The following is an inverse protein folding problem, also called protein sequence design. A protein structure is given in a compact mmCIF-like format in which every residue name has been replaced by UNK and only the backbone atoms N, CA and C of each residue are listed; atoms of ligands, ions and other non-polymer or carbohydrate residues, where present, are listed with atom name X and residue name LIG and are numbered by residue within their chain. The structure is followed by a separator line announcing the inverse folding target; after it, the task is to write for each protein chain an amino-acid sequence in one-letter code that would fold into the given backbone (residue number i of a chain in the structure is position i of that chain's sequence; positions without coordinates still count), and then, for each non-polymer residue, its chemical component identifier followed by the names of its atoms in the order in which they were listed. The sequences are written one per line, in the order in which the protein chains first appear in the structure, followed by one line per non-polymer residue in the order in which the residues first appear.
data_IF_730581807563
#
_entry.id   IF_730581807563
#
_cell.length_a   1.000
_cell.length_b   1.000
_cell.length_c   1.000
_cell.angle_alpha   90.00
_cell.angle_beta   90.00
_cell.angle_gamma   90.00
#
_symmetry.space_group_name_H-M   'P 1'
#
loop_
_entity.id
_entity.type
_entity.pdbx_description
1 polymer ?
#
# COMPACT_ATOMS: atom_id res chain seq x y z
N UNK A 1 12.86 -55.17 -5.66
CA UNK A 1 12.69 -55.73 -4.36
C UNK A 1 13.33 -54.20 -2.97
N UNK A 2 12.61 -54.21 -2.42
CA UNK A 2 13.02 -52.76 -0.93
C UNK A 2 14.49 -52.93 -0.36
N UNK A 3 15.01 -51.51 -0.59
CA UNK A 3 16.32 -51.76 0.06
C UNK A 3 16.02 -51.41 1.45
N UNK A 4 14.76 -50.90 2.23
CA UNK A 4 14.63 -50.09 3.27
C UNK A 4 15.53 -50.83 4.54
N UNK A 5 15.54 -51.99 4.75
CA UNK A 5 16.34 -52.50 5.85
C UNK A 5 17.92 -52.43 5.80
N UNK A 6 18.27 -52.12 4.42
CA UNK A 6 20.02 -51.33 4.40
C UNK A 6 19.64 -49.95 4.62
N UNK A 7 19.36 -49.18 4.26
CA UNK A 7 18.95 -47.74 4.70
C UNK A 7 18.77 -47.61 6.01
N UNK A 8 17.79 -48.69 6.67
CA UNK A 8 17.93 -47.89 8.43
C UNK A 8 18.80 -47.75 9.13
N UNK A 9 19.68 -49.24 8.70
CA UNK A 9 20.87 -49.91 8.93
C UNK A 9 22.03 -48.79 8.68
N UNK A 10 22.50 -48.07 7.48
CA UNK A 10 23.34 -47.12 7.36
C UNK A 10 22.76 -46.06 8.40
N UNK A 11 21.46 -45.67 8.58
CA UNK A 11 21.46 -44.36 8.98
C UNK A 11 21.69 -44.27 10.54
N UNK A 12 21.57 -45.33 11.14
CA UNK A 12 21.80 -45.68 12.44
C UNK A 12 23.46 -45.36 12.91
N UNK A 13 24.00 -46.21 11.50
CA UNK A 13 25.95 -46.46 11.65
C UNK A 13 25.93 -44.90 11.70
N UNK A 14 25.88 -44.17 10.56
CA UNK A 14 26.09 -42.47 10.54
C UNK A 14 25.47 -41.96 11.67
N UNK A 15 24.24 -42.18 12.32
CA UNK A 15 23.66 -41.16 13.69
C UNK A 15 25.04 -41.76 14.90
N UNK A 16 25.87 -43.02 15.10
CA UNK A 16 26.50 -43.47 15.95
C UNK A 16 28.23 -42.59 16.04
N UNK A 17 28.45 -42.48 14.50
CA UNK A 17 29.66 -42.04 13.59
C UNK A 17 29.88 -40.37 14.11
N UNK A 18 28.48 -39.60 13.72
CA UNK A 18 28.22 -38.44 14.36
C UNK A 18 27.94 -38.19 15.43
N UNK A 19 27.69 -38.95 16.70
CA UNK A 19 27.37 -39.01 18.13
C UNK A 19 29.01 -38.71 18.49
N UNK A 20 29.71 -40.03 18.39
CA UNK A 20 31.11 -40.14 18.41
C UNK A 20 32.03 -38.88 18.37
N UNK A 21 32.60 -38.54 17.24
CA UNK A 21 32.99 -37.27 17.10
C UNK A 21 32.28 -36.43 15.69
N UNK A 22 31.71 -35.29 16.30
CA UNK A 22 31.07 -34.67 15.23
C UNK A 22 32.09 -33.37 14.61
N UNK A 23 33.46 -33.46 14.77
CA UNK A 23 34.20 -32.86 13.91
C UNK A 23 34.86 -34.04 12.99
N UNK A 24 34.97 -35.06 12.84
CA UNK A 24 35.80 -36.31 11.99
C UNK A 24 34.92 -36.66 11.12
N UNK A 25 33.35 -37.12 11.82
CA UNK A 25 31.84 -37.21 11.28
C UNK A 25 32.23 -37.20 9.55
N UNK A 26 32.09 -36.42 9.25
CA UNK A 26 31.87 -35.76 7.87
C UNK A 26 32.64 -36.97 7.11
N UNK A 27 33.67 -37.21 7.51
CA UNK A 27 35.02 -37.98 6.66
C UNK A 27 34.74 -39.39 6.84
N UNK A 28 34.36 -39.62 8.01
CA UNK A 28 34.14 -41.12 8.74
C UNK A 28 32.65 -41.58 7.55
N UNK A 29 31.81 -40.62 7.57
CA UNK A 29 30.02 -40.67 6.73
C UNK A 29 30.32 -40.96 5.14
N UNK A 30 31.57 -40.33 4.50
CA UNK A 30 32.21 -40.21 3.52
C UNK A 30 32.75 -41.63 3.18
N UNK A 31 33.80 -42.11 3.28
CA UNK A 31 34.28 -43.45 3.49
C UNK A 31 33.30 -44.75 4.22
N UNK A 32 32.67 -44.60 5.12
CA UNK A 32 31.20 -45.37 5.04
C UNK A 32 30.18 -45.57 3.76
N UNK A 33 29.85 -44.74 3.06
CA UNK A 33 29.10 -44.94 1.98
C UNK A 33 29.79 -45.08 1.07
N UNK A 34 31.16 -44.63 0.89
CA UNK A 34 31.76 -45.45 -0.12
C UNK A 34 32.26 -46.84 0.07
N UNK A 35 32.78 -47.15 0.67
CA UNK A 35 32.50 -48.52 0.98
C UNK A 35 31.42 -49.15 0.98
N UNK A 36 30.57 -49.01 1.68
CA UNK A 36 28.82 -50.18 1.26
C UNK A 36 28.14 -49.85 0.04
N UNK A 37 28.24 -49.06 -0.70
CA UNK A 37 28.05 -48.53 -2.11
C UNK A 37 28.60 -48.94 -3.07
N UNK A 38 29.87 -49.26 -3.11
CA UNK A 38 31.09 -49.81 -3.81
C UNK A 38 30.50 -51.05 -5.12
N UNK A 39 29.61 -51.74 -4.29
CA UNK A 39 29.51 -53.47 -4.95
C UNK A 39 27.91 -53.02 -5.25
N UNK A 40 27.36 -51.81 -5.45
CA UNK A 40 25.90 -51.68 -5.62
C UNK A 40 26.17 -50.77 -7.02
N UNK A 41 24.68 -51.18 -7.95
CA UNK A 41 24.79 -49.77 -9.15
C UNK A 41 24.68 -49.44 -9.13
N UNK A 42 25.20 -48.23 -10.24
CA UNK A 42 24.38 -46.88 -9.25
C UNK A 42 23.57 -45.80 -9.56
N UNK A 43 22.42 -46.71 -10.20
CA UNK A 43 20.78 -46.85 -9.70
C UNK A 43 20.38 -47.32 -8.38
N UNK A 44 21.14 -48.14 -7.83
CA UNK A 44 20.44 -48.65 -6.47
C UNK A 44 21.46 -48.14 -5.43
N UNK A 45 22.64 -47.03 -5.79
CA UNK A 45 23.18 -46.72 -5.06
C UNK A 45 22.70 -45.26 -4.43
N UNK A 46 22.28 -44.89 -5.55
CA UNK A 46 21.21 -43.17 -5.27
C UNK A 46 20.11 -43.73 -5.22
N UNK A 47 19.55 -44.33 -5.14
CA UNK A 47 18.34 -44.39 -4.36
C UNK A 47 18.51 -45.06 -2.77
N UNK A 48 19.14 -45.53 -2.94
CA UNK A 48 19.96 -45.85 -0.91
C UNK A 48 20.30 -45.19 -0.78
N UNK A 49 21.01 -43.56 -1.29
CA UNK A 49 21.00 -42.64 -0.44
C UNK A 49 19.87 -41.72 0.22
N UNK A 50 19.11 -41.63 -1.34
CA UNK A 50 17.96 -40.76 -1.27
C UNK A 50 17.55 -41.50 0.14
N UNK A 51 16.72 -42.82 0.33
CA UNK A 51 16.00 -43.57 1.41
C UNK A 51 16.90 -43.53 3.07
N UNK A 52 18.21 -42.92 2.82
CA UNK A 52 19.02 -42.89 4.01
C UNK A 52 18.62 -41.43 4.72
N UNK A 53 18.87 -40.49 3.36
CA UNK A 53 18.68 -38.78 3.58
C UNK A 53 17.54 -38.93 4.14
N UNK A 54 16.23 -40.02 3.40
CA UNK A 54 14.77 -39.90 4.15
C UNK A 54 14.61 -39.52 5.81
N UNK A 55 16.11 -40.47 6.06
CA UNK A 55 15.65 -41.01 7.91
C UNK A 55 16.26 -39.57 8.22
N UNK A 56 17.27 -38.75 7.60
CA UNK A 56 17.91 -37.41 8.46
C UNK A 56 17.33 -36.52 8.28
N UNK A 57 16.20 -36.19 7.07
CA UNK A 57 15.27 -35.60 6.54
C UNK A 57 14.22 -35.07 8.27
N UNK A 58 14.20 -33.96 8.73
CA UNK A 58 13.05 -33.90 9.78
C UNK A 58 11.97 -34.78 9.44
N UNK A 59 10.90 -35.05 10.02
CA UNK A 59 9.78 -35.85 9.76
C UNK A 59 8.87 -34.70 9.21
N UNK A 60 8.78 -34.56 7.81
CA UNK A 60 8.01 -33.59 7.20
C UNK A 60 6.20 -33.83 7.89
N UNK A 61 7.14 -33.24 9.21
CA UNK A 61 5.84 -33.02 9.70
C UNK A 61 4.25 -32.41 8.87
N UNK A 62 2.99 -33.09 8.42
CA UNK A 62 2.03 -32.40 7.71
C UNK A 62 2.02 -30.98 8.31
N UNK A 63 2.84 -29.98 7.82
CA UNK A 63 2.40 -28.62 8.00
C UNK A 63 0.85 -28.24 8.46
N UNK A 64 -0.03 -28.76 8.32
CA UNK A 64 -1.17 -28.96 8.39
C UNK A 64 -1.98 -29.19 9.69
N UNK A 65 -1.22 -29.18 10.83
CA UNK A 65 -1.94 -29.17 12.39
C UNK A 65 -0.78 -28.63 13.24
N UNK A 66 0.21 -27.66 12.92
CA UNK A 66 0.61 -27.00 13.96
C UNK A 66 -0.35 -25.91 14.48
N UNK A 67 -0.96 -25.23 15.11
CA UNK A 67 -1.80 -24.11 15.76
C UNK A 67 -0.66 -23.00 15.17
N UNK A 68 0.07 -23.11 14.77
CA UNK A 68 0.46 -21.82 14.14
C UNK A 68 0.63 -21.89 11.97
N UNK A 69 0.30 -22.81 12.16
CA UNK A 69 -0.23 -23.18 10.72
C UNK A 69 -1.37 -22.92 9.93
N UNK A 70 -2.20 -23.10 11.31
CA UNK A 70 -3.87 -23.10 11.19
C UNK A 70 -4.00 -21.28 11.16
N UNK A 71 -3.46 -20.77 12.22
CA UNK A 71 -3.35 -19.33 12.74
C UNK A 71 -2.63 -18.22 11.41
N UNK A 72 -1.92 -18.69 10.46
CA UNK A 72 -1.19 -18.22 9.76
C UNK A 72 -2.05 -18.24 8.28
N UNK A 73 -2.67 -19.60 8.13
CA UNK A 73 -3.27 -20.63 6.80
C UNK A 73 -4.86 -19.10 6.97
N UNK A 74 -5.47 -18.70 7.95
CA UNK A 74 -6.36 -17.82 8.83
C UNK A 74 -6.71 -16.73 7.77
N UNK A 75 -4.88 -16.09 8.07
CA UNK A 75 -4.48 -14.62 8.56
C UNK A 75 -4.62 -14.36 6.66
N UNK A 76 -3.68 -15.04 6.52
CA UNK A 76 -3.86 -15.40 4.89
C UNK A 76 -4.86 -15.01 3.73
N UNK A 77 -5.55 -16.08 4.54
CA UNK A 77 -7.00 -16.11 3.79
C UNK A 77 -7.92 -14.87 3.97
N UNK A 78 -7.45 -14.50 4.91
CA UNK A 78 -8.76 -12.64 5.31
C UNK A 78 -7.62 -11.91 4.16
N UNK A 79 -6.25 -11.79 4.10
CA UNK A 79 -5.80 -11.11 3.34
C UNK A 79 -6.03 -11.36 2.02
N UNK A 80 -6.29 -12.29 1.76
CA UNK A 80 -6.54 -12.43 -0.12
C UNK A 80 -7.91 -13.00 -0.09
N UNK A 81 -8.80 -13.20 0.87
CA UNK A 81 -10.54 -13.11 0.62
C UNK A 81 -10.77 -14.28 0.13
N UNK A 82 -10.04 -15.49 -0.03
CA UNK A 82 -10.12 -16.78 -0.01
C UNK A 82 -9.63 -17.60 0.62
N UNK A 83 -10.08 -18.81 0.63
CA UNK A 83 -9.46 -20.00 1.07
C UNK A 83 -8.39 -20.31 0.67
N UNK A 84 -7.06 -20.21 1.84
CA UNK A 84 -5.53 -21.01 1.33
C UNK A 84 -5.75 -22.34 2.41
N UNK A 85 -4.81 -22.64 1.53
CA UNK A 85 -4.82 -24.41 1.74
C UNK A 85 -3.50 -24.38 2.69
N UNK A 86 -3.03 -25.20 3.86
CA UNK A 86 -1.61 -25.41 4.11
C UNK A 86 -0.23 -25.99 3.19
N UNK A 87 -0.47 -26.51 2.08
CA UNK A 87 0.43 -26.15 0.98
C UNK A 87 0.57 -25.08 -0.15
N UNK A 88 -0.59 -24.32 -0.07
CA UNK A 88 0.03 -22.79 -0.44
C UNK A 88 0.74 -22.13 0.73
N UNK A 89 1.22 -22.24 1.62
CA UNK A 89 1.75 -21.64 2.55
C UNK A 89 3.46 -22.15 1.93
N UNK A 90 3.48 -23.46 2.17
CA UNK A 90 4.68 -24.22 1.98
C UNK A 90 5.66 -23.28 1.21
N UNK A 91 5.03 -22.64 0.07
CA UNK A 91 5.18 -22.10 -0.91
C UNK A 91 6.36 -20.85 -0.30
N UNK A 92 7.50 -20.84 -0.12
CA UNK A 92 8.27 -19.78 -0.36
C UNK A 92 8.08 -18.26 -0.90
N UNK A 93 8.06 -18.64 -2.45
CA UNK A 93 7.47 -17.98 -3.53
C UNK A 93 6.12 -17.51 -2.77
N UNK A 94 4.97 -18.08 -2.30
CA UNK A 94 3.63 -16.99 -2.16
C UNK A 94 4.01 -16.65 -1.47
N UNK A 95 4.35 -16.27 -0.19
CA UNK A 95 4.38 -16.21 1.03
C UNK A 95 5.65 -15.00 0.65
N UNK A 96 6.33 -14.54 -0.34
CA UNK A 96 7.88 -13.39 -0.68
C UNK A 96 6.53 -12.56 -1.59
N UNK A 97 6.03 -13.54 -2.35
CA UNK A 97 5.01 -12.50 -3.27
C UNK A 97 3.63 -11.51 -2.58
N UNK A 98 3.33 -12.15 -1.62
CA UNK A 98 2.29 -11.50 -0.54
C UNK A 98 3.14 -10.30 0.32
N UNK A 99 4.37 -10.54 0.84
CA UNK A 99 5.18 -9.38 1.45
C UNK A 99 5.47 -8.24 0.66
N UNK A 100 5.55 -8.78 -0.80
CA UNK A 100 5.68 -7.51 -1.81
C UNK A 100 4.31 -6.77 -2.32
N UNK A 101 3.38 -7.36 -1.96
CA UNK A 101 1.86 -6.76 -2.43
C UNK A 101 1.94 -5.96 -1.11
N UNK A 102 1.66 -5.99 0.27
CA UNK A 102 1.85 -5.99 0.79
C UNK A 102 2.46 -4.53 1.46
N UNK A 103 3.87 -4.81 0.69
CA UNK A 103 4.89 -3.83 0.86
C UNK A 103 4.51 -2.37 -0.34
N UNK A 104 4.13 -2.86 -1.16
CA UNK A 104 3.70 -1.66 -2.37
C UNK A 104 2.31 -1.23 -1.81
N UNK A 105 1.23 -1.67 -1.24
CA UNK A 105 0.01 -1.07 -1.18
C UNK A 105 0.63 -0.42 0.27
N UNK A 106 1.43 -0.55 1.28
CA UNK A 106 1.40 0.40 2.51
C UNK A 106 2.63 1.37 1.65
N UNK A 107 3.18 1.37 1.06
CA UNK A 107 4.06 2.47 0.07
C UNK A 107 3.24 3.59 -0.69
N UNK A 108 2.20 2.67 -1.18
CA UNK A 108 0.87 3.75 -2.11
C UNK A 108 -0.17 4.34 -0.93
N UNK A 109 -0.43 3.71 0.20
CA UNK A 109 -1.36 4.50 1.44
C UNK A 109 -0.91 5.62 2.01
N UNK A 110 0.87 5.43 1.99
CA UNK A 110 1.67 6.08 2.65
C UNK A 110 1.49 7.66 2.12
N UNK A 111 1.86 7.35 0.61
CA UNK A 111 2.15 8.02 -0.31
C UNK A 111 0.38 9.20 -0.86
N UNK A 112 -0.52 8.56 -0.16
CA UNK A 112 -1.79 8.99 -0.71
C UNK A 112 -2.62 9.74 1.22
N UNK A 113 -2.01 9.23 2.10
CA UNK A 113 -1.75 9.87 3.42
C UNK A 113 -0.61 11.12 3.20
N UNK A 114 0.58 11.31 3.04
CA UNK A 114 0.66 12.48 3.13
C UNK A 114 0.33 13.44 1.83
N UNK A 115 -0.28 13.04 0.64
CA UNK A 115 -0.79 13.80 -0.30
C UNK A 115 -2.21 14.74 0.68
N UNK A 116 -3.19 14.12 1.02
CA UNK A 116 -4.28 14.19 1.81
C UNK A 116 -3.39 15.37 3.17
N UNK A 117 -2.88 14.90 3.53
CA UNK A 117 -2.19 16.00 4.96
C UNK A 117 -1.37 17.29 4.19
N UNK A 118 -0.74 17.47 3.40
CA UNK A 118 -0.67 18.44 3.07
C UNK A 118 -1.14 19.36 2.41
N UNK A 119 -2.45 18.75 1.62
CA UNK A 119 -3.41 20.06 0.90
C UNK A 119 -4.45 20.29 2.43
N UNK A 120 -4.65 19.78 3.36
CA UNK A 120 -5.35 20.01 4.70
C UNK A 120 -4.35 20.91 5.80
N UNK A 121 -3.30 20.48 5.78
CA UNK A 121 -2.63 20.99 6.75
C UNK A 121 -1.66 21.78 6.76
N UNK A 122 -1.02 22.22 5.56
CA UNK A 122 -0.06 23.04 5.33
C UNK A 122 1.30 22.22 5.02
N UNK A 123 1.44 21.08 5.19
CA UNK A 123 2.93 20.09 4.81
C UNK A 123 3.30 20.12 6.68
N UNK A 124 2.47 19.61 7.48
CA UNK A 124 2.98 19.45 9.13
C UNK A 124 4.61 18.16 8.56
N UNK A 125 5.28 18.18 8.86
CA UNK A 125 6.21 17.27 8.91
C UNK A 125 6.03 16.44 10.22
N UNK A 126 5.68 14.98 10.35
CA UNK A 126 5.73 14.59 11.41
C UNK A 126 4.55 13.61 11.51
N UNK A 127 3.90 13.32 10.70
CA UNK A 127 2.97 12.49 10.48
C UNK A 127 3.19 11.02 10.07
N UNK A 128 2.86 9.68 11.39
CA UNK A 128 3.00 8.76 11.23
C UNK A 128 3.00 8.07 10.37
N UNK A 129 3.68 7.08 10.05
CA UNK A 129 3.09 6.47 8.57
C UNK A 129 2.21 5.08 9.05
N UNK A 130 1.61 4.43 8.06
CA UNK A 130 0.34 3.61 8.30
C UNK A 130 0.78 2.27 9.00
N UNK A 131 3.07 2.13 8.26
CA UNK A 131 3.96 1.23 8.83
C UNK A 131 4.04 0.92 10.77
N UNK A 132 4.52 2.23 10.56
CA UNK A 132 4.82 2.62 12.48
C UNK A 132 3.23 2.43 13.24
N UNK A 133 1.92 2.98 12.66
CA UNK A 133 1.17 2.89 12.97
C UNK A 133 0.68 1.34 13.66
N UNK A 134 0.99 0.69 12.34
CA UNK A 134 0.49 -0.94 12.54
C UNK A 134 1.59 -1.80 13.38
N UNK A 135 2.88 -1.41 13.49
CA UNK A 135 3.99 -1.75 14.26
C UNK A 135 3.77 -1.62 15.62
N UNK A 136 3.42 -0.47 15.99
CA UNK A 136 3.29 0.31 17.63
C UNK A 136 1.77 -0.78 18.23
N UNK A 137 0.65 -1.11 17.20
CA UNK A 137 -0.55 -2.09 17.44
C UNK A 137 0.07 -3.21 17.87
N UNK A 138 0.95 -3.89 16.84
CA UNK A 138 1.70 -5.71 16.97
C UNK A 138 2.60 -5.88 18.27
N UNK A 139 3.15 -4.43 18.37
CA UNK A 139 3.53 -4.43 20.09
C UNK A 139 3.06 -4.02 20.78
N UNK A 140 1.28 -4.42 21.16
CA UNK A 140 1.07 -4.33 22.58
C UNK A 140 0.60 -2.77 22.95
N UNK A 141 1.82 -1.74 22.26
CA UNK A 141 1.70 -0.04 23.18
C UNK A 141 0.18 0.30 23.19
N UNK A 142 -0.71 0.23 24.37
CA UNK A 142 -1.63 0.84 24.90
C UNK A 142 -1.85 1.99 23.85
N UNK A 143 -2.53 2.19 22.58
CA UNK A 143 -3.23 2.82 22.01
C UNK A 143 -4.34 3.07 21.94
N UNK A 144 -4.77 4.63 22.16
CA UNK A 144 -7.00 4.62 22.07
C UNK A 144 -6.50 4.62 20.85
N UNK A 145 -6.54 4.70 20.10
CA UNK A 145 -6.76 4.84 18.62
C UNK A 145 -6.82 3.42 17.98
N UNK A 146 -7.61 2.81 17.38
CA UNK A 146 -7.30 1.53 16.71
C UNK A 146 -6.90 2.56 15.01
N UNK A 147 -6.70 1.16 14.04
CA UNK A 147 -6.54 1.07 12.87
C UNK A 147 -7.42 1.77 12.28
N UNK A 148 -8.55 1.24 11.90
CA UNK A 148 -10.00 1.47 11.62
C UNK A 148 -10.61 3.04 11.79
N UNK A 149 -10.23 3.32 13.11
CA UNK A 149 -10.39 5.31 13.05
C UNK A 149 -9.24 6.00 12.34
N UNK A 150 -8.12 5.55 12.83
CA UNK A 150 -6.73 5.85 12.28
C UNK A 150 -7.63 6.29 10.62
N UNK A 151 -7.73 4.97 9.81
CA UNK A 151 -7.87 5.29 8.52
C UNK A 151 -9.30 5.65 8.33
N UNK A 152 -9.93 5.96 9.15
CA UNK A 152 -11.52 6.78 9.35
C UNK A 152 -11.16 8.14 9.24
N UNK A 153 -10.70 8.54 9.95
CA UNK A 153 -9.85 9.75 10.12
C UNK A 153 -9.27 10.68 8.83
N UNK A 154 -8.60 9.53 8.11
CA UNK A 154 -7.92 10.20 6.87
C UNK A 154 -8.99 10.24 5.69
N UNK A 155 -9.74 9.21 5.72
CA UNK A 155 -10.93 9.38 4.71
C UNK A 155 -11.90 10.08 4.71
N UNK A 156 -11.76 10.87 5.95
CA UNK A 156 -12.96 12.22 6.15
C UNK A 156 -12.31 12.99 5.56
N UNK A 157 -10.75 13.17 6.44
CA UNK A 157 -9.78 13.97 6.10
C UNK A 157 -9.85 14.48 4.24
N UNK A 158 -10.09 13.56 3.50
CA UNK A 158 -10.21 13.16 1.71
C UNK A 158 -11.76 13.97 1.46
N UNK A 159 -12.97 13.62 2.11
CA UNK A 159 -13.82 14.04 2.14
C UNK A 159 -14.04 15.37 2.05
N UNK A 160 -13.59 15.88 3.12
CA UNK A 160 -13.43 17.40 3.52
C UNK A 160 -12.65 18.34 2.90
N UNK A 161 -11.82 17.63 1.94
CA UNK A 161 -10.71 17.84 0.70
C UNK A 161 -11.62 18.24 -0.77
N UNK A 162 -12.22 17.06 -1.12
CA UNK A 162 -12.81 17.26 -2.08
C UNK A 162 -14.15 18.11 -2.00
N UNK A 163 -14.86 18.28 -0.70
CA UNK A 163 -15.68 18.99 -0.55
C UNK A 163 -15.25 21.12 -0.90
N UNK A 164 -14.33 21.05 -0.25
CA UNK A 164 -13.73 22.14 0.04
C UNK A 164 -13.05 22.96 -2.15
N UNK A 165 -12.79 21.96 -2.05
CA UNK A 165 -12.26 22.29 -3.02
C UNK A 165 -13.30 22.33 -4.65
N UNK A 166 -14.58 21.56 -3.98
CA UNK A 166 -15.90 22.17 -4.86
C UNK A 166 -16.20 23.34 -4.96
N UNK A 167 -16.82 23.80 -3.16
CA UNK A 167 -16.63 25.16 -2.38
C UNK A 167 -15.90 26.36 -3.56
N UNK A 168 -14.32 26.00 -3.59
CA UNK A 168 -13.58 26.93 -4.08
C UNK A 168 -13.91 27.58 -5.50
N UNK A 169 -14.22 26.09 -6.31
CA UNK A 169 -14.36 26.03 -7.80
C UNK A 169 -15.26 26.83 -7.64
N UNK A 170 -16.99 26.27 -7.44
CA UNK A 170 -18.40 27.15 -7.31
C UNK A 170 -17.78 28.77 -6.72
N UNK A 171 -17.35 29.13 -5.55
CA UNK A 171 -16.97 30.73 -5.73
C UNK A 171 -16.58 31.36 -6.53
N UNK A 172 -15.00 30.47 -7.03
CA UNK A 172 -14.39 31.58 -8.76
C UNK A 172 -15.20 31.09 -9.63
N UNK A 173 -16.00 30.39 -10.00
CA UNK A 173 -16.49 30.37 -10.94
C UNK A 173 -17.77 31.35 -11.44
N UNK A 174 -18.43 31.37 -9.90
CA UNK A 174 -19.59 31.96 -9.86
C UNK A 174 -19.09 33.71 -9.65
N UNK A 175 -17.54 33.95 -9.28
CA UNK A 175 -17.48 35.72 -9.57
C UNK A 175 -16.86 35.77 -10.81
N UNK A 176 -16.48 34.47 -11.59
CA UNK A 176 -16.49 34.98 -13.22
C UNK A 176 -18.03 35.31 -13.82
N UNK A 177 -18.70 34.35 -13.62
CA UNK A 177 -19.82 34.42 -14.08
C UNK A 177 -20.87 36.24 -13.71
N UNK A 178 -20.58 36.27 -12.41
CA UNK A 178 -21.11 37.63 -11.83
C UNK A 178 -20.48 38.38 -12.79
N UNK A 179 -19.22 38.45 -12.77
CA UNK A 179 -18.41 39.77 -13.50
C UNK A 179 -18.84 39.78 -14.97
N UNK A 180 -19.64 38.67 -15.59
CA UNK A 180 -19.80 39.16 -17.27
C UNK A 180 -21.53 38.80 -17.03
N UNK A 181 -21.87 39.30 -15.98
CA UNK A 181 -23.91 38.99 -16.24
C UNK A 181 -24.59 39.99 -16.88
N UNK A 182 -25.44 39.94 -17.79
CA UNK A 182 -25.28 41.25 -18.65
C UNK A 182 -26.67 42.08 -18.23
N UNK A 183 -27.02 41.84 -17.02
CA UNK A 183 -27.98 42.61 -16.20
C UNK A 183 -26.65 43.58 -15.11
N UNK A 184 -25.54 43.26 -14.58
CA UNK A 184 -24.72 43.53 -14.45
C UNK A 184 -23.83 44.95 -14.93
N UNK A 185 -23.45 44.41 -16.30
CA UNK A 185 -23.09 45.01 -17.41
C UNK A 185 -23.79 46.06 -17.77
N UNK A 186 -25.58 45.81 -17.56
CA UNK A 186 -26.59 46.90 -18.10
C UNK A 186 -26.17 47.72 -16.79
N UNK A 187 -26.89 47.57 -15.72
CA UNK A 187 -26.02 48.74 -14.75
C UNK A 187 -24.66 49.66 -14.51
N UNK A 188 -24.02 49.21 -15.63
CA UNK A 188 -23.01 49.89 -15.36
C UNK A 188 -22.63 50.92 -16.20
N UNK A 189 -23.64 51.06 -16.83
CA UNK A 189 -23.78 52.45 -17.98
C UNK A 189 -23.46 53.66 -17.53
N UNK A 190 -22.71 54.25 -18.10
CA UNK A 190 -23.03 55.76 -17.74
C UNK A 190 -24.38 56.51 -18.15
N UNK A 191 -24.89 56.80 -17.36
CA UNK A 191 -26.33 57.73 -17.05
C UNK A 191 -26.51 58.65 -18.05
N UNK A 192 -26.86 58.69 -19.16
CA UNK A 192 -26.74 59.43 -20.81
C UNK A 192 -28.04 58.75 -21.25
N UNK A 193 -28.79 59.73 -21.98
CA UNK A 193 -29.95 59.02 -23.32
C UNK A 193 -29.22 58.62 -24.34
N UNK A 194 -29.11 57.57 -24.13
CA UNK A 194 -28.10 57.04 -25.45
C UNK A 194 -29.46 55.89 -26.01
N UNK A 195 -29.67 55.64 -27.41
CA UNK A 195 -30.58 55.05 -27.91
C UNK A 195 -29.87 54.06 -28.64
N UNK A 196 -30.74 52.79 -28.36
CA UNK A 196 -30.59 51.56 -29.43
C UNK A 196 -29.38 51.31 -29.27
N UNK A 197 -28.89 51.43 -30.63
CA UNK A 197 -27.54 50.41 -31.16
C UNK A 197 -26.69 51.33 -30.15
N UNK A 198 -26.46 52.48 -29.92
CA UNK A 198 -25.19 53.14 -28.85
C UNK A 198 -25.35 52.06 -27.37
N UNK A 199 -26.26 51.97 -26.79
CA UNK A 199 -26.65 51.35 -25.85
C UNK A 199 -25.46 49.94 -25.94
N UNK A 200 -26.26 49.12 -27.31
CA UNK A 200 -25.86 47.69 -27.30
C UNK A 200 -24.09 47.81 -27.15
N UNK A 201 -22.87 48.71 -28.27
CA UNK A 201 -21.73 48.99 -28.39
C UNK A 201 -21.50 49.58 -26.78
N UNK A 202 -21.87 50.10 -25.74
CA UNK A 202 -21.47 50.54 -24.68
C UNK A 202 -21.57 49.37 -23.66
N UNK A 203 -22.84 48.42 -23.46
CA UNK A 203 -22.60 46.72 -23.12
C UNK A 203 -21.50 46.28 -23.79
N UNK A 204 -21.07 46.10 -25.08
CA UNK A 204 -19.62 45.38 -25.58
C UNK A 204 -18.65 45.91 -24.78
N UNK A 205 -18.91 47.21 -24.87
CA UNK A 205 -17.26 48.24 -24.48
C UNK A 205 -17.27 47.18 -23.30
N UNK A 206 -18.02 47.53 -22.27
CA UNK A 206 -17.94 47.26 -20.66
C UNK A 206 -17.78 45.60 -20.55
N UNK A 207 -18.40 44.57 -21.23
CA UNK A 207 -18.51 43.13 -21.14
C UNK A 207 -16.73 42.90 -21.66
N UNK A 208 -16.49 43.62 -22.84
CA UNK A 208 -14.97 43.48 -23.37
C UNK A 208 -13.93 44.07 -22.29
N UNK A 209 -14.31 44.98 -21.56
CA UNK A 209 -13.29 45.32 -20.72
C UNK A 209 -13.32 44.22 -19.37
N UNK A 210 -14.40 44.05 -18.98
CA UNK A 210 -14.09 42.58 -18.19
C UNK A 210 -13.77 41.30 -18.36
N UNK A 211 -13.64 40.88 -19.45
CA UNK A 211 -13.14 39.61 -20.07
C UNK A 211 -11.99 40.05 -20.12
N UNK A 212 -11.21 41.03 -20.84
CA UNK A 212 -9.89 41.15 -20.82
C UNK A 212 -9.30 41.09 -19.50
N UNK A 213 -9.86 41.95 -18.06
CA UNK A 213 -9.79 42.01 -16.66
C UNK A 213 -9.64 40.21 -16.20
N UNK A 214 -10.40 39.60 -16.53
CA UNK A 214 -10.52 38.42 -16.17
C UNK A 214 -9.40 37.46 -17.29
N UNK A 215 -9.25 37.24 -18.26
CA UNK A 215 -7.86 36.60 -18.98
C UNK A 215 -6.25 37.38 -18.30
N UNK A 216 -6.35 38.79 -17.83
CA UNK A 216 -5.09 38.79 -17.46
C UNK A 216 -4.85 38.40 -15.95
N UNK A 217 -5.95 38.25 -15.24
CA UNK A 217 -6.38 37.52 -13.90
C UNK A 217 -6.07 36.73 -13.94
N UNK A 218 -6.26 35.33 -15.45
CA UNK A 218 -6.12 34.00 -15.43
C UNK A 218 -4.47 34.00 -15.72
N UNK A 219 -4.10 34.41 -17.03
CA UNK A 219 -3.05 34.71 -17.52
C UNK A 219 -1.65 35.00 -16.64
N UNK A 220 -2.03 36.13 -15.50
CA UNK A 220 -0.80 36.15 -14.58
C UNK A 220 -0.61 35.34 -13.51
N UNK A 221 -1.79 33.94 -13.58
CA UNK A 221 -1.30 32.76 -12.54
C UNK A 221 -2.19 33.56 -10.93
N UNK A 222 -2.81 34.87 -11.14
CA UNK A 222 -3.13 35.11 -9.42
C UNK A 222 -5.00 34.32 -9.86
N UNK A 223 -5.69 33.86 -10.66
CA UNK A 223 -6.31 33.27 -10.48
C UNK A 223 -5.91 31.73 -9.97
N UNK A 224 -5.14 31.59 -9.72
CA UNK A 224 -4.81 30.19 -9.08
C UNK A 224 -4.60 30.49 -8.02
N UNK A 225 -3.32 31.29 -7.68
CA UNK A 225 -3.25 31.77 -5.91
C UNK A 225 -4.03 32.04 -5.23
N UNK A 226 -6.01 33.05 -5.95
CA UNK A 226 -6.86 32.65 -5.19
C UNK A 226 -7.60 31.86 -5.13
N UNK A 227 -7.62 30.97 -6.08
CA UNK A 227 -8.66 29.59 -6.18
C UNK A 227 -7.67 28.72 -4.81
N UNK A 228 -6.21 28.79 -4.84
CA UNK A 228 -5.97 27.71 -3.38
C UNK A 228 -6.00 28.48 -2.22
N UNK A 229 -5.85 29.84 -2.03
CA UNK A 229 -6.54 30.31 -0.73
C UNK A 229 -7.59 30.17 0.01
N UNK A 230 -8.52 30.25 -1.30
CA UNK A 230 -10.24 30.08 -1.01
C UNK A 230 -10.15 28.86 -0.87
N UNK A 231 -9.48 27.71 -1.61
CA UNK A 231 -9.37 25.85 -1.29
C UNK A 231 -9.20 25.88 0.77
N UNK A 232 -8.00 26.48 0.74
CA UNK A 232 -6.92 26.45 1.83
C UNK A 232 -8.31 26.92 2.89
N UNK A 233 -8.85 27.85 2.66
CA UNK A 233 -9.59 28.37 3.64
C UNK A 233 -10.77 27.42 3.94
N UNK A 234 -11.42 26.94 3.19
CA UNK A 234 -12.38 26.09 3.19
C UNK A 234 -12.11 24.65 3.87
N UNK A 235 -10.48 24.02 3.63
CA UNK A 235 -9.99 22.87 4.18
C UNK A 235 -10.04 23.22 6.08
N UNK A 236 -9.65 24.12 6.13
CA UNK A 236 -9.40 25.11 7.54
C UNK A 236 -10.97 25.13 8.22
N UNK A 237 -11.69 25.79 7.57
CA UNK A 237 -13.07 25.29 8.15
C UNK A 237 -13.60 24.10 8.77
N UNK A 238 -13.09 22.78 7.73
CA UNK A 238 -13.19 21.68 8.55
C UNK A 238 -12.67 20.88 9.07
N UNK A 239 -11.56 21.39 9.46
CA UNK A 239 -10.41 20.79 10.55
C UNK A 239 -11.24 21.50 11.80
N UNK A 240 -11.97 22.42 11.85
CA UNK A 240 -11.74 23.27 13.47
C UNK A 240 -13.79 22.24 13.80
N UNK A 241 -14.20 21.51 13.32
CA UNK A 241 -15.53 20.70 13.25
C UNK A 241 -15.29 19.61 13.98
#
# INVERSE_FOLDING_TARGET
MSNAPQASRLAEEIRRLYRADPSTAPQAISDLLRTRLADCPASDGKRTVQEVMAHFSPPKSPLGKSPESEVLTQVVGLLLGRKVTPDDLSSEEILQRLAQSLNTIFNALNQLIRVINATLSGGGDGEQTIRQFIGEHLEGEDRTESLEAYLGRINDAFLASQEAFKKAVNSKVGQIMQAIDPEKVAAERSGGLKIGPLRKAEDFDILKEKIDRIKRWYDSGRFMEDFLREFEKHCQAFSRK
#
